data_IF_110505216178
#
_entry.id   IF_110505216178
#
_cell.length_a   1.000
_cell.length_b   1.000
_cell.length_c   1.000
_cell.angle_alpha   90.00
_cell.angle_beta   90.00
_cell.angle_gamma   90.00
#
_symmetry.space_group_name_H-M   'P 1'
#
loop_
_entity.id
_entity.type
_entity.pdbx_description
1 polymer ?
#
# COMPACT_ATOMS: atom_id res chain seq x y z
N UNK A 1 6.02 -1.52 -12.59
CA UNK A 1 4.91 -1.65 -11.70
C UNK A 1 3.28 -1.31 -11.99
N UNK A 2 2.12 -1.79 -12.01
CA UNK A 2 1.25 -1.01 -11.94
C UNK A 2 0.47 -1.58 -10.85
N UNK A 3 -0.67 -0.77 -10.69
CA UNK A 3 -1.14 -0.47 -9.53
C UNK A 3 -2.01 -1.87 -8.99
N UNK A 4 -2.50 -2.35 -10.17
CA UNK A 4 -3.42 -2.97 -10.38
C UNK A 4 -2.78 -4.64 -9.69
N UNK A 5 -1.42 -4.66 -10.56
CA UNK A 5 -0.66 -5.87 -10.07
C UNK A 5 -0.28 -5.96 -8.56
N UNK A 6 0.08 -5.00 -8.12
CA UNK A 6 0.45 -4.65 -6.77
C UNK A 6 -1.09 -4.86 -5.67
N UNK A 7 -2.20 -4.57 -6.39
CA UNK A 7 -3.36 -4.62 -5.64
C UNK A 7 -3.58 -6.26 -5.60
N UNK A 8 -3.60 -7.06 -7.11
CA UNK A 8 -3.33 -8.62 -6.40
C UNK A 8 -2.65 -9.18 -5.63
N UNK A 9 -1.26 -8.68 -5.55
CA UNK A 9 -0.57 -8.96 -4.98
C UNK A 9 -0.84 -8.93 -3.13
N UNK A 10 -1.44 -8.13 -2.64
CA UNK A 10 -1.82 -7.37 -1.50
C UNK A 10 -2.96 -8.42 -1.10
N UNK A 11 -4.07 -8.77 -2.21
CA UNK A 11 -5.40 -9.18 -1.68
C UNK A 11 -5.40 -11.08 -1.59
N UNK A 12 -4.22 -11.05 -2.23
CA UNK A 12 -3.42 -12.66 -1.75
C UNK A 12 -3.49 -12.87 -0.20
N UNK A 13 -2.61 -12.30 0.22
CA UNK A 13 -1.76 -11.74 1.32
C UNK A 13 -2.83 -11.48 2.33
N UNK A 14 -3.88 -10.52 1.93
CA UNK A 14 -4.68 -10.17 3.15
C UNK A 14 -5.77 -9.98 2.51
N UNK A 15 -6.93 -10.42 3.72
CA UNK A 15 -8.37 -10.73 3.47
C UNK A 15 -8.82 -9.35 4.00
N UNK A 16 -8.68 -7.77 3.08
CA UNK A 16 -9.31 -7.03 3.17
C UNK A 16 -9.57 -6.26 2.07
N UNK A 17 -10.98 -5.42 1.54
CA UNK A 17 -11.36 -4.43 0.56
C UNK A 17 -10.27 -3.77 -0.11
N UNK A 18 -9.82 -4.06 -1.10
CA UNK A 18 -8.63 -2.95 -1.93
C UNK A 18 -8.87 -2.33 -3.61
N UNK A 19 -8.96 -0.88 -3.07
CA UNK A 19 -9.31 -0.18 -4.26
C UNK A 19 -8.20 0.52 -4.95
N UNK A 20 -8.29 0.76 -6.24
CA UNK A 20 -6.99 1.54 -6.72
C UNK A 20 -7.55 2.87 -6.54
N UNK A 21 -6.23 3.74 -6.32
CA UNK A 21 -5.94 5.20 -6.12
C UNK A 21 -7.18 6.39 -5.55
N UNK A 22 -7.88 5.88 -4.99
CA UNK A 22 -9.72 6.31 -4.42
C UNK A 22 -10.75 5.33 -3.97
N UNK A 23 -11.20 5.97 -2.78
CA UNK A 23 -12.49 5.13 -2.15
C UNK A 23 -13.69 4.98 -3.38
N UNK A 24 -14.34 4.51 -3.17
CA UNK A 24 -15.82 4.28 -4.15
C UNK A 24 -16.36 4.54 -3.09
N UNK A 25 -17.26 5.86 -4.06
CA UNK A 25 -18.81 6.11 -3.38
C UNK A 25 -19.27 4.85 -2.64
N UNK A 26 -19.62 3.67 -3.66
CA UNK A 26 -20.26 2.72 -2.87
C UNK A 26 -19.33 1.48 -2.12
N UNK A 27 -18.16 1.91 -1.98
CA UNK A 27 -17.18 0.93 -1.37
C UNK A 27 -17.62 1.09 0.37
N UNK A 28 -17.12 -0.38 0.64
CA UNK A 28 -17.53 -0.73 2.05
C UNK A 28 -16.71 0.08 2.73
N UNK A 29 -17.04 0.29 4.34
CA UNK A 29 -16.61 1.22 5.06
C UNK A 29 -15.37 0.64 5.65
N UNK A 30 -15.14 0.00 5.46
CA UNK A 30 -14.03 -1.20 6.05
C UNK A 30 -12.98 -1.32 4.99
N UNK A 31 -12.68 -0.46 4.62
CA UNK A 31 -11.16 -0.77 2.75
C UNK A 31 -10.21 0.67 3.02
N UNK A 32 -9.19 -0.45 2.09
CA UNK A 32 -7.77 0.74 1.90
C UNK A 32 -7.93 1.01 0.36
N UNK A 33 -7.08 2.08 -0.23
CA UNK A 33 -6.87 1.90 -1.38
C UNK A 33 -5.31 2.01 -1.19
N UNK A 34 -4.78 1.54 -2.57
CA UNK A 34 -3.76 1.66 -2.81
C UNK A 34 -3.09 2.66 -4.49
N UNK A 35 -2.18 3.08 -3.86
CA UNK A 35 -2.08 4.22 -5.01
C UNK A 35 -0.16 4.30 -5.30
N UNK A 36 0.03 4.58 -6.61
CA UNK A 36 1.50 4.99 -6.63
C UNK A 36 1.47 5.95 -6.46
N UNK A 37 2.85 6.41 -5.34
CA UNK A 37 3.00 8.51 -4.91
C UNK A 37 4.48 8.40 -5.73
N UNK A 38 4.97 8.13 -6.91
CA UNK A 38 5.82 7.99 -8.19
C UNK A 38 7.21 7.21 -7.76
N UNK A 39 8.02 8.09 -7.93
CA UNK A 39 9.31 7.34 -7.27
C UNK A 39 10.60 7.98 -8.67
N UNK A 40 11.94 7.69 -8.26
CA UNK A 40 12.83 8.34 -8.75
C UNK A 40 13.35 7.37 -9.87
N UNK A 41 13.11 7.81 -11.43
CA UNK A 41 13.56 7.17 -12.65
C UNK A 41 15.22 7.38 -12.60
N UNK A 42 15.60 6.16 -12.22
CA UNK A 42 17.21 6.23 -12.69
C UNK A 42 17.99 6.02 -14.03
N UNK A 43 18.81 6.31 -14.39
CA UNK A 43 19.35 6.13 -15.77
C UNK A 43 19.73 4.37 -16.33
N UNK A 44 18.71 3.71 -15.87
CA UNK A 44 19.46 1.64 -15.73
C UNK A 44 17.50 1.00 -15.65
N UNK A 45 18.03 0.01 -15.64
CA UNK A 45 17.11 -1.03 -15.89
C UNK A 45 16.36 -0.92 -13.98
N UNK A 46 16.81 -0.35 -13.26
CA UNK A 46 16.70 0.18 -11.72
C UNK A 46 16.08 1.56 -11.36
N UNK A 47 14.80 0.90 -11.13
CA UNK A 47 13.52 1.93 -10.88
C UNK A 47 13.28 1.83 -9.65
N UNK A 48 12.64 2.86 -8.38
CA UNK A 48 12.24 3.76 -7.32
C UNK A 48 11.15 3.65 -7.33
N UNK A 49 9.97 2.90 -7.36
CA UNK A 49 8.89 3.13 -7.14
C UNK A 49 8.33 3.47 -5.90
N UNK A 50 7.46 4.23 -5.45
CA UNK A 50 6.53 4.31 -4.05
C UNK A 50 5.35 4.37 -4.41
N UNK A 51 4.87 3.61 -3.64
CA UNK A 51 3.09 3.24 -2.86
C UNK A 51 3.23 3.53 -2.13
N UNK A 52 1.89 4.13 -1.58
CA UNK A 52 0.96 4.61 -0.34
C UNK A 52 -0.17 3.15 0.14
N UNK A 53 -0.48 3.03 0.71
CA UNK A 53 -1.80 2.56 1.62
C UNK A 53 -2.31 3.77 2.41
N UNK A 54 -3.82 3.49 2.20
CA UNK A 54 -4.58 4.89 2.83
C UNK A 54 -5.89 3.75 3.29
N UNK A 55 -5.94 3.35 4.79
CA UNK A 55 -6.61 2.46 5.68
C UNK A 55 -7.97 3.33 6.00
N UNK A 56 -9.00 2.87 5.86
CA UNK A 56 -10.21 3.34 6.43
C UNK A 56 -11.11 2.58 7.11
N UNK A 57 -11.30 2.72 8.29
CA UNK A 57 -12.43 2.22 9.91
C UNK A 57 -12.73 2.58 9.89
N UNK A 58 -14.63 1.89 10.61
CA UNK A 58 -15.14 2.66 11.18
C UNK A 58 -14.64 2.63 12.68
N UNK A 59 -13.61 1.71 13.05
CA UNK A 59 -13.25 1.72 14.56
C UNK A 59 -11.63 2.13 14.73
N UNK A 60 -11.00 2.85 15.08
CA UNK A 60 -8.88 3.23 15.23
C UNK A 60 -8.72 1.78 15.53
N UNK A 61 -9.10 0.98 16.19
CA UNK A 61 -8.36 -0.19 16.35
C UNK A 61 -8.22 -1.10 15.55
N UNK A 62 -9.31 -0.86 14.31
CA UNK A 62 -9.27 -1.70 13.22
C UNK A 62 -8.69 -1.58 12.15
N UNK A 63 -8.77 0.14 11.92
CA UNK A 63 -7.46 0.74 11.04
C UNK A 63 -6.24 0.35 11.61
N UNK A 64 -6.01 0.60 12.41
CA UNK A 64 -4.40 0.47 13.36
C UNK A 64 -4.04 -1.53 12.89
N UNK A 65 -5.16 -2.78 13.27
CA UNK A 65 -4.24 -3.58 12.93
C UNK A 65 -4.85 -4.40 11.54
N UNK A 66 -5.41 -3.16 10.68
CA UNK A 66 -5.26 -3.50 9.10
C UNK A 66 -3.75 -2.67 8.78
N UNK A 67 -3.46 -1.68 9.24
CA UNK A 67 -2.41 -0.64 8.99
C UNK A 67 -1.04 -2.13 8.67
N UNK A 68 -1.21 -2.61 10.42
CA UNK A 68 0.03 -3.53 10.83
C UNK A 68 0.12 -4.51 10.24
N UNK A 69 -1.11 -5.21 9.30
CA UNK A 69 -0.93 -6.04 8.81
C UNK A 69 -0.24 -6.10 7.57
N UNK A 70 -1.27 -4.55 6.80
CA UNK A 70 -0.04 -3.93 5.67
C UNK A 70 1.26 -4.17 5.69
N UNK A 71 1.86 -3.04 7.08
CA UNK A 71 2.97 -3.21 7.28
C UNK A 71 3.65 -4.70 7.28
N UNK A 72 3.46 -5.53 8.07
CA UNK A 72 4.60 -6.75 8.56
C UNK A 72 4.27 -7.43 6.30
N UNK A 73 3.48 -7.33 5.62
CA UNK A 73 3.66 -8.36 4.68
C UNK A 73 4.76 -7.28 4.16
N UNK A 74 4.78 -6.05 3.74
CA UNK A 74 5.86 -5.30 2.82
C UNK A 74 6.79 -4.56 3.23
N UNK A 75 6.68 -4.50 4.47
CA UNK A 75 7.99 -3.73 5.19
C UNK A 75 9.30 -4.60 5.29
N UNK A 76 10.05 -4.37 5.01
CA UNK A 76 11.53 -5.19 4.29
C UNK A 76 11.29 -6.84 3.30
N UNK A 77 10.24 -6.69 3.02
CA UNK A 77 10.14 -7.67 1.83
C UNK A 77 11.24 -7.49 0.50
N UNK A 78 11.28 -8.86 0.45
CA UNK A 78 12.56 -8.94 -1.04
C UNK A 78 12.37 -9.66 -1.88
N UNK A 79 12.85 -9.62 -2.86
CA UNK A 79 12.82 -10.91 -3.55
C UNK A 79 11.19 -10.98 -4.33
N UNK A 80 10.57 -10.04 -4.83
CA UNK A 80 8.46 -10.57 -5.24
C UNK A 80 8.74 -9.92 -6.48
N UNK A 81 7.91 -10.67 -7.42
CA UNK A 81 7.35 -10.11 -8.56
C UNK A 81 6.15 -9.54 -8.48
N UNK A 82 6.08 -8.47 -8.87
CA UNK A 82 4.84 -7.23 -9.03
C UNK A 82 4.52 -7.04 -10.26
N UNK A 83 3.51 -8.14 -11.09
CA UNK A 83 3.52 -8.17 -12.49
C UNK A 83 4.96 -8.43 -12.93
N UNK A 84 5.23 -7.37 -14.26
CA UNK A 84 6.86 -7.30 -15.26
C UNK A 84 7.27 -6.94 -14.29
N UNK A 85 7.36 -6.22 -13.44
CA UNK A 85 8.60 -5.88 -12.08
C UNK A 85 8.70 -6.72 -11.20
N UNK A 86 10.12 -6.74 -10.97
CA UNK A 86 10.88 -7.42 -10.04
C UNK A 86 11.37 -6.52 -9.12
N UNK A 87 10.49 -7.11 -7.63
CA UNK A 87 11.02 -5.99 -6.51
C UNK A 87 12.37 -6.78 -5.73
N UNK A 88 13.42 -5.82 -5.58
CA UNK A 88 14.58 -6.58 -5.07
C UNK A 88 14.20 -6.10 -3.29
N UNK A 89 13.66 -5.12 -3.31
CA UNK A 89 13.57 -4.40 -1.75
C UNK A 89 12.62 -3.54 -1.31
N UNK A 90 11.52 -3.82 -0.96
CA UNK A 90 10.54 -2.76 -0.36
C UNK A 90 10.82 -2.91 1.13
N UNK A 91 10.40 -1.21 1.30
CA UNK A 91 10.78 -1.12 2.72
C UNK A 91 9.60 0.16 3.43
N UNK A 92 9.30 0.54 4.26
CA UNK A 92 8.47 1.27 4.70
C UNK A 92 9.03 2.75 4.85
N UNK A 93 8.38 3.75 4.69
CA UNK A 93 8.89 4.88 4.83
C UNK A 93 9.19 5.27 6.80
N UNK A 94 8.09 5.60 7.14
CA UNK A 94 7.22 5.33 8.18
C UNK A 94 8.00 3.88 9.11
N UNK A 95 8.20 4.25 10.48
CA UNK A 95 8.29 3.24 11.36
C UNK A 95 6.99 2.67 11.83
N UNK A 96 6.20 3.12 12.08
CA UNK A 96 5.15 2.49 12.40
C UNK A 96 3.67 3.37 11.42
N UNK A 97 2.57 2.88 11.33
CA UNK A 97 1.43 3.12 10.65
C UNK A 97 0.77 4.53 11.75
N UNK A 98 0.70 5.46 10.41
CA UNK A 98 0.40 6.90 10.86
C UNK A 98 -1.18 6.96 10.46
N UNK A 99 -1.60 7.28 12.67
CA UNK A 99 -2.82 8.22 11.72
C UNK A 99 -2.95 9.19 11.50
N UNK A 100 -4.16 9.51 10.26
CA UNK A 100 -4.28 11.00 9.69
C UNK A 100 -5.67 11.49 9.99
N UNK A 101 -5.96 11.27 10.66
CA UNK A 101 -7.40 11.91 10.74
C UNK A 101 -8.80 10.97 10.49
N UNK A 102 -9.60 11.69 10.31
CA UNK A 102 -11.19 11.20 9.65
C UNK A 102 -11.59 11.63 8.38
N UNK A 103 -12.55 10.94 7.79
CA UNK A 103 -13.24 11.42 6.82
C UNK A 103 -14.77 12.38 7.28
N UNK A 104 -15.16 12.43 6.60
CA UNK A 104 -16.57 12.92 6.37
C UNK A 104 -17.46 12.13 6.94
N UNK A 105 -17.15 10.67 7.02
CA UNK A 105 -18.09 9.96 7.85
C UNK A 105 -17.71 9.40 9.05
N UNK A 106 -16.87 9.97 9.64
CA UNK A 106 -16.19 9.85 10.78
C UNK A 106 -15.43 8.74 10.98
N UNK A 107 -14.89 8.24 9.71
CA UNK A 107 -14.11 6.46 9.81
C UNK A 107 -12.72 7.18 9.78
N UNK A 108 -12.62 6.33 10.70
CA UNK A 108 -10.83 6.31 11.03
C UNK A 108 -9.32 5.97 9.87
N UNK A 109 -8.87 6.90 9.69
CA UNK A 109 -8.08 6.87 8.26
C UNK A 109 -6.34 6.26 8.90
N UNK A 110 -5.80 5.49 8.84
CA UNK A 110 -4.44 5.42 8.35
C UNK A 110 -3.38 5.42 7.39
N UNK A 111 -2.05 5.79 6.93
CA UNK A 111 -1.60 5.82 5.81
C UNK A 111 -0.51 4.86 6.27
N UNK A 112 0.33 3.89 5.46
CA UNK A 112 1.69 3.74 4.87
C UNK A 112 2.32 4.09 4.40
N UNK A 113 3.58 4.38 4.07
CA UNK A 113 3.95 5.07 2.82
C UNK A 113 5.10 3.70 2.62
N UNK A 114 5.24 3.13 1.51
CA UNK A 114 6.74 2.26 1.01
C UNK A 114 8.06 2.64 -0.09
N UNK A 115 9.10 2.46 -0.16
CA UNK A 115 9.78 2.99 -1.05
C UNK A 115 10.28 1.41 -1.62
N UNK A 116 10.10 1.22 -2.86
CA UNK A 116 10.76 -0.13 -3.22
C UNK A 116 12.10 0.47 -3.95
N UNK A 117 13.11 -0.88 -4.49
CA UNK A 117 13.53 -1.15 -5.36
C UNK A 117 13.50 -2.17 -6.35
N UNK A 118 13.48 -1.82 -7.84
CA UNK A 118 12.68 -2.81 -8.49
C UNK A 118 13.77 -2.72 -9.84
N UNK A 119 13.56 -3.92 -10.79
CA UNK A 119 14.38 -4.02 -11.78
C UNK A 119 13.28 -4.71 -13.14
N UNK A 120 13.28 -3.75 -13.97
CA UNK A 120 12.56 -4.08 -15.22
C UNK A 120 12.85 -5.66 -16.33
N UNK A 121 12.32 -6.75 -16.02
CA UNK A 121 12.70 -7.51 -16.56
C UNK A 121 12.58 -7.36 -17.99
#
# INVERSE_FOLDING_TARGET
MKVIDLLRLTEENINYPFYPNAFPTEGENNCAVLRLTGGRQYKSKVQRPAFQFIIRAEHPALAEERAWQIYKVFNEKRNFDVGESHVIFCVAQEATPLYIGTDENERFLYSLNFTTVTEVR
#
